data_IF_447253115835
#
_entry.id   IF_447253115835
#
_cell.length_a   1.000
_cell.length_b   1.000
_cell.length_c   1.000
_cell.angle_alpha   90.00
_cell.angle_beta   90.00
_cell.angle_gamma   90.00
#
_symmetry.space_group_name_H-M   'P 1'
#
loop_
_entity.id
_entity.type
_entity.pdbx_description
1 polymer ?
#
# COMPACT_ATOMS: atom_id res chain seq x y z
N UNK A 1 51.06 11.54 6.03
CA UNK A 1 49.52 11.58 5.51
C UNK A 1 49.08 10.43 6.34
N UNK A 2 48.20 10.28 7.49
CA UNK A 2 47.75 9.48 8.32
C UNK A 2 46.77 8.61 7.47
N UNK A 3 47.29 7.36 7.81
CA UNK A 3 46.39 6.10 6.88
C UNK A 3 45.04 6.21 7.95
N UNK A 4 43.85 6.95 7.85
CA UNK A 4 42.82 6.16 8.47
C UNK A 4 42.35 4.88 8.37
N UNK A 5 42.33 4.01 9.47
CA UNK A 5 41.99 3.01 9.66
C UNK A 5 41.16 2.86 9.69
N UNK A 6 40.09 2.27 8.29
CA UNK A 6 38.61 2.12 8.18
C UNK A 6 38.17 0.83 9.14
N UNK A 7 37.21 0.97 10.17
CA UNK A 7 36.92 -0.01 10.18
C UNK A 7 35.90 -1.37 9.72
N UNK A 8 36.66 -2.14 10.00
CA UNK A 8 36.16 -3.27 8.73
C UNK A 8 34.76 -3.90 8.85
N UNK A 9 34.32 -3.54 10.28
CA UNK A 9 33.11 -4.22 10.75
C UNK A 9 32.09 -3.34 10.24
N UNK A 10 31.69 -1.30 10.10
CA UNK A 10 30.78 -0.46 9.68
C UNK A 10 30.76 -0.70 8.52
N UNK A 11 32.14 -0.87 7.74
CA UNK A 11 31.95 -1.77 6.12
C UNK A 11 30.95 -2.57 5.60
N UNK A 12 31.55 -3.65 6.74
CA UNK A 12 30.59 -5.01 6.12
C UNK A 12 28.81 -4.31 6.70
N UNK A 13 28.77 -3.98 7.50
CA UNK A 13 27.67 -3.81 8.00
C UNK A 13 26.73 -3.29 6.70
N UNK A 14 27.53 -2.01 6.45
CA UNK A 14 27.07 -1.18 5.01
C UNK A 14 26.72 -1.73 4.11
N UNK A 15 27.76 -2.38 3.67
CA UNK A 15 27.64 -3.57 2.07
C UNK A 15 26.40 -4.34 2.47
N UNK A 16 25.74 -4.98 3.69
CA UNK A 16 24.94 -6.13 4.04
C UNK A 16 23.64 -4.83 3.89
N UNK A 17 23.42 -3.79 4.39
CA UNK A 17 22.12 -2.63 4.64
C UNK A 17 22.09 -2.45 2.92
N UNK A 18 23.04 -1.98 1.79
CA UNK A 18 22.73 -1.96 0.80
C UNK A 18 22.93 -3.23 0.08
N UNK A 19 22.79 -4.53 0.25
CA UNK A 19 22.53 -5.55 -0.47
C UNK A 19 21.20 -5.98 -0.15
N UNK A 20 20.62 -5.93 1.31
CA UNK A 20 19.43 -5.82 1.53
C UNK A 20 18.27 -4.88 0.51
N UNK A 21 18.86 -3.67 0.94
CA UNK A 21 18.17 -2.59 0.01
C UNK A 21 17.78 -2.62 -1.91
N UNK A 22 19.25 -3.55 -2.34
CA UNK A 22 18.98 -3.71 -3.54
C UNK A 22 18.31 -4.95 -4.29
N UNK A 23 18.57 -6.24 -2.81
CA UNK A 23 17.20 -7.27 -3.08
C UNK A 23 15.92 -6.89 -2.85
N UNK A 24 15.65 -5.99 -1.56
CA UNK A 24 14.42 -5.29 -1.47
C UNK A 24 13.60 -5.00 -3.00
N UNK A 25 14.29 -3.95 -2.98
CA UNK A 25 13.78 -2.95 -4.53
C UNK A 25 13.93 -3.98 -5.72
N UNK A 26 14.65 -4.99 -5.65
CA UNK A 26 14.92 -5.38 -6.94
C UNK A 26 13.46 -6.75 -7.20
N UNK A 27 13.33 -7.48 -5.99
CA UNK A 27 12.34 -8.08 -5.87
C UNK A 27 10.47 -6.94 -6.09
N UNK A 28 10.33 -5.92 -5.84
CA UNK A 28 9.57 -5.46 -5.79
C UNK A 28 9.26 -4.81 -7.43
N UNK A 29 10.54 -4.30 -7.46
CA UNK A 29 10.51 -4.01 -9.40
C UNK A 29 10.64 -5.77 -10.65
N UNK A 30 11.07 -6.60 -9.64
CA UNK A 30 10.82 -7.74 -10.60
C UNK A 30 9.57 -8.34 -10.86
N UNK A 31 8.80 -8.20 -9.68
CA UNK A 31 7.03 -8.21 -9.20
C UNK A 31 6.00 -7.33 -10.13
N UNK A 32 6.54 -5.95 -10.23
CA UNK A 32 6.03 -4.66 -10.53
C UNK A 32 4.38 -4.93 -11.24
N UNK A 33 4.65 -5.85 -12.45
CA UNK A 33 3.53 -6.36 -12.95
C UNK A 33 2.38 -6.84 -12.36
N UNK A 34 2.99 -8.03 -11.82
CA UNK A 34 1.95 -8.39 -10.90
C UNK A 34 1.16 -8.03 -9.88
N UNK A 35 1.98 -6.79 -9.18
CA UNK A 35 1.16 -5.43 -8.08
C UNK A 35 0.46 -5.13 -8.58
N UNK A 36 0.74 -4.39 -10.13
CA UNK A 36 0.03 -3.56 -10.49
C UNK A 36 -1.41 -4.45 -11.05
N UNK A 37 -1.18 -5.71 -11.82
CA UNK A 37 -2.16 -6.33 -11.63
C UNK A 37 -3.32 -6.67 -10.50
N UNK A 38 -2.57 -6.86 -9.69
CA UNK A 38 -3.44 -7.68 -7.86
C UNK A 38 -4.34 -6.16 -7.59
N UNK A 39 -3.55 -4.84 -7.84
CA UNK A 39 -4.13 -3.55 -7.45
C UNK A 39 -5.55 -3.15 -8.94
N UNK A 40 -5.35 -3.96 -9.61
CA UNK A 40 -6.28 -3.35 -10.62
C UNK A 40 -7.69 -3.53 -10.48
N UNK A 41 -8.66 -2.04 -10.88
CA UNK A 41 -9.95 -2.17 -10.13
C UNK A 41 -10.68 -3.10 -10.75
N UNK A 42 -10.43 -3.59 -11.63
CA UNK A 42 -10.70 -4.22 -12.38
C UNK A 42 -11.01 -5.88 -12.08
N UNK A 43 -9.68 -6.04 -11.41
CA UNK A 43 -9.45 -7.04 -10.78
C UNK A 43 -10.35 -7.45 -9.15
N UNK A 44 -10.01 -6.02 -8.29
CA UNK A 44 -10.38 -6.39 -7.07
C UNK A 44 -11.72 -6.01 -6.69
N UNK A 45 -12.75 -5.50 -8.13
CA UNK A 45 -14.03 -5.31 -7.41
C UNK A 45 -14.87 -6.65 -6.69
N UNK A 46 -15.66 -5.97 -5.95
CA UNK A 46 -16.97 -6.62 -5.14
C UNK A 46 -18.03 -6.57 -6.33
N UNK A 47 -18.37 -5.47 -7.44
CA UNK A 47 -19.20 -6.26 -8.45
C UNK A 47 -19.06 -5.21 -9.83
N UNK A 48 -19.34 -5.23 -10.94
CA UNK A 48 -19.24 -4.42 -11.81
C UNK A 48 -20.61 -4.91 -13.31
N UNK A 49 -21.02 -3.46 -12.72
CA UNK A 49 -22.44 -3.26 -13.93
C UNK A 49 -22.18 -2.28 -14.70
N UNK A 50 -23.11 -2.66 -16.07
CA UNK A 50 -23.08 -2.12 -16.96
C UNK A 50 -24.35 -1.46 -17.82
N UNK A 51 -24.11 -0.29 -17.77
CA UNK A 51 -25.30 0.46 -17.68
C UNK A 51 -26.21 0.53 -16.48
N UNK A 52 -27.44 0.33 -16.62
CA UNK A 52 -28.60 0.16 -15.65
C UNK A 52 -28.47 -1.32 -14.47
N UNK A 53 -27.98 -1.63 -13.82
CA UNK A 53 -28.66 -2.76 -12.89
C UNK A 53 -28.75 -2.77 -11.47
N UNK A 54 -28.68 -3.58 -10.66
CA UNK A 54 -28.56 -4.06 -9.39
C UNK A 54 -27.69 -5.14 -8.97
N UNK A 55 -26.75 -5.46 -7.82
CA UNK A 55 -25.55 -6.37 -7.90
C UNK A 55 -25.93 -6.18 -6.51
N UNK A 56 -26.12 -7.91 -5.26
CA UNK A 56 -25.99 -8.08 -4.24
C UNK A 56 -24.10 -8.32 -3.66
N UNK A 57 -23.98 -7.29 -2.69
CA UNK A 57 -22.42 -7.49 -2.24
C UNK A 57 -22.50 -7.81 -1.36
N UNK A 58 -20.99 -8.57 -0.86
CA UNK A 58 -21.08 -8.40 0.63
C UNK A 58 -19.46 -7.70 0.58
N UNK A 59 -19.97 -6.36 1.52
CA UNK A 59 -19.18 -5.70 2.60
C UNK A 59 -18.62 -5.60 3.74
N UNK A 60 -17.45 -4.97 3.80
CA UNK A 60 -16.40 -4.84 5.15
C UNK A 60 -17.40 -3.69 5.88
N UNK A 61 -17.30 -3.16 7.39
CA UNK A 61 -17.67 -2.60 7.97
C UNK A 61 -16.24 -1.30 7.82
N UNK A 62 -16.95 -0.05 7.04
CA UNK A 62 -15.46 0.47 6.74
C UNK A 62 -15.71 1.92 6.36
N UNK A 63 -15.73 3.32 6.25
CA UNK A 63 -15.87 4.21 5.19
C UNK A 63 -15.03 3.78 3.66
N UNK A 64 -14.72 3.18 3.42
CA UNK A 64 -13.55 2.67 2.46
C UNK A 64 -14.12 1.54 1.70
N UNK A 65 -15.14 0.73 1.90
CA UNK A 65 -15.48 -0.37 1.78
C UNK A 65 -16.95 -0.40 0.65
N UNK A 66 -17.18 0.63 -0.07
CA UNK A 66 -18.04 1.01 -0.49
C UNK A 66 -17.96 2.42 -1.54
N UNK A 67 -16.80 1.98 -2.74
CA UNK A 67 -16.26 2.90 -3.40
C UNK A 67 -16.43 2.49 -4.89
N UNK A 68 -17.49 3.48 -5.82
CA UNK A 68 -18.35 3.16 -7.21
C UNK A 68 -16.98 4.30 -7.79
N UNK A 69 -16.28 3.31 -8.84
CA UNK A 69 -15.47 3.57 -9.69
C UNK A 69 -15.63 3.65 -11.08
N UNK A 70 -15.36 4.76 -12.36
CA UNK A 70 -15.53 4.03 -13.52
C UNK A 70 -14.22 4.79 -14.47
N UNK A 71 -14.02 4.62 -15.45
CA UNK A 71 -13.12 5.36 -16.67
C UNK A 71 -13.60 5.60 -17.87
N UNK A 72 -15.20 5.50 -18.00
CA UNK A 72 -15.39 6.00 -19.55
C UNK A 72 -17.23 6.72 -18.75
N UNK A 73 -17.11 6.99 -18.29
CA UNK A 73 -18.20 7.79 -17.79
C UNK A 73 -17.74 9.37 -17.79
N UNK A 74 -18.18 10.61 -18.75
CA UNK A 74 -18.31 11.82 -19.03
C UNK A 74 -19.15 12.76 -18.18
N UNK A 75 -20.12 11.94 -17.70
CA UNK A 75 -21.26 12.61 -17.47
C UNK A 75 -21.58 12.29 -15.89
N UNK A 76 -21.38 12.22 -14.41
CA UNK A 76 -21.64 11.48 -13.41
C UNK A 76 -23.31 11.89 -12.76
N UNK A 77 -23.74 13.36 -13.65
CA UNK A 77 -24.98 13.65 -12.81
C UNK A 77 -25.63 12.83 -13.99
N UNK A 78 -25.81 12.02 -14.74
CA UNK A 78 -26.89 11.31 -15.48
C UNK A 78 -26.65 9.91 -14.89
N UNK A 79 -26.28 9.66 -13.66
CA UNK A 79 -26.79 8.41 -12.93
C UNK A 79 -27.00 8.85 -11.80
N UNK A 80 -28.40 7.97 -11.75
CA UNK A 80 -28.65 7.73 -10.12
C UNK A 80 -28.24 6.55 -9.79
N UNK A 81 -27.63 6.63 -8.59
CA UNK A 81 -27.09 5.29 -7.50
C UNK A 81 -27.34 5.48 -6.22
N UNK A 82 -28.04 4.03 -5.56
CA UNK A 82 -28.43 3.83 -4.49
C UNK A 82 -28.07 2.83 -4.03
N UNK A 83 -27.59 2.92 -2.62
CA UNK A 83 -27.50 1.30 -1.99
C UNK A 83 -28.08 1.08 -0.68
N UNK A 84 -28.16 -0.03 -0.62
CA UNK A 84 -29.23 -0.48 0.79
C UNK A 84 -28.72 -1.88 1.36
N UNK A 85 -29.07 -1.53 2.44
CA UNK A 85 -28.54 -3.13 3.23
C UNK A 85 -29.94 -4.08 2.43
N UNK A 86 -29.59 -5.11 3.11
CA UNK A 86 -31.41 -6.51 2.59
C UNK A 86 -32.36 -6.24 3.30
N UNK A 87 -32.58 -5.49 4.09
CA UNK A 87 -33.27 -4.85 4.83
C UNK A 87 -34.08 -3.57 4.44
N UNK A 88 -33.38 -3.43 3.47
CA UNK A 88 -33.98 -2.12 2.80
C UNK A 88 -33.66 -0.86 3.21
N UNK A 89 -32.44 -0.84 4.57
CA UNK A 89 -31.96 0.61 4.86
C UNK A 89 -31.19 1.17 3.89
N UNK A 90 -31.39 2.28 3.38
CA UNK A 90 -30.51 3.15 2.55
C UNK A 90 -29.11 3.54 3.17
N UNK A 91 -27.85 3.05 2.16
CA UNK A 91 -26.38 3.44 2.79
C UNK A 91 -26.39 5.20 2.62
N UNK A 92 -25.77 5.71 3.67
CA UNK A 92 -25.02 7.12 3.69
C UNK A 92 -23.97 7.74 2.94
N UNK A 93 -24.20 8.50 2.44
CA UNK A 93 -22.89 8.90 1.54
C UNK A 93 -21.63 9.18 2.76
N UNK A 94 -20.51 8.91 2.33
CA UNK A 94 -19.52 8.48 3.31
C UNK A 94 -18.92 10.02 3.77
N UNK A 95 -18.57 9.99 5.29
CA UNK A 95 -17.77 11.52 5.23
C UNK A 95 -16.00 11.06 5.41
N UNK A 96 -15.92 10.23 5.32
CA UNK A 96 -14.87 9.46 4.65
C UNK A 96 -14.55 10.39 2.90
N UNK A 97 -13.22 10.75 2.95
CA UNK A 97 -12.77 11.34 0.97
C UNK A 97 -11.58 10.27 0.91
N UNK A 98 -11.87 9.46 0.06
CA UNK A 98 -10.73 9.25 0.11
C UNK A 98 -10.05 9.86 -1.46
N UNK A 99 -8.30 9.89 -1.21
CA UNK A 99 -7.79 10.34 -1.60
C UNK A 99 -7.09 9.69 -2.64
N UNK A 100 -7.45 8.34 -3.12
CA UNK A 100 -6.82 7.77 -3.66
C UNK A 100 -7.65 7.68 -5.49
N UNK A 101 -6.32 7.61 -6.36
CA UNK A 101 -6.42 7.32 -7.81
C UNK A 101 -6.60 5.97 -8.47
N UNK A 102 -7.76 5.90 -8.39
CA UNK A 102 -7.40 4.22 -8.89
C UNK A 102 -6.73 4.21 -10.69
N UNK A 103 -6.21 3.21 -10.82
CA UNK A 103 -5.18 3.52 -12.19
C UNK A 103 -5.53 1.92 -12.39
N UNK A 104 -5.48 1.20 -13.24
CA UNK A 104 -5.44 0.06 -14.28
C UNK A 104 -3.77 -0.09 -14.85
N UNK A 105 -3.22 -1.73 -14.87
CA UNK A 105 -2.05 -1.79 -15.10
C UNK A 105 -1.82 -1.01 -16.35
N UNK A 106 -2.57 -1.07 -17.57
CA UNK A 106 -2.87 -0.20 -18.54
C UNK A 106 -2.34 1.29 -18.53
N UNK A 107 -2.45 1.78 -17.59
CA UNK A 107 -2.19 3.30 -17.07
C UNK A 107 -3.70 4.08 -17.12
N UNK A 108 -4.78 3.19 -17.54
CA UNK A 108 -5.96 3.91 -17.95
C UNK A 108 -6.20 4.41 -16.10
N UNK A 109 -6.90 5.75 -15.75
CA UNK A 109 -7.59 6.13 -14.16
C UNK A 109 -8.84 6.25 -14.18
N UNK A 110 -9.41 5.86 -13.41
CA UNK A 110 -10.71 6.07 -13.03
C UNK A 110 -11.25 7.06 -12.29
N UNK A 111 -12.17 7.85 -12.36
CA UNK A 111 -12.71 8.12 -11.20
C UNK A 111 -13.87 7.74 -10.65
N UNK A 112 -13.57 8.13 -8.97
CA UNK A 112 -14.57 8.01 -8.30
C UNK A 112 -16.17 8.69 -8.21
N UNK A 113 -16.69 7.82 -8.55
CA UNK A 113 -18.63 8.07 -8.46
C UNK A 113 -18.53 8.59 -7.39
N UNK A 114 -19.02 7.48 -6.41
CA UNK A 114 -20.19 7.43 -5.44
C UNK A 114 -19.17 6.98 -3.89
N UNK A 115 -19.26 7.08 -2.94
CA UNK A 115 -18.97 6.87 -1.89
C UNK A 115 -19.54 6.44 -0.40
N UNK A 116 -19.97 5.31 -0.62
CA UNK A 116 -20.83 5.41 1.31
C UNK A 116 -19.91 4.59 2.24
N UNK A 117 -20.68 4.79 3.68
CA UNK A 117 -20.22 4.23 4.55
C UNK A 117 -21.12 2.97 4.79
N UNK A 118 -20.06 2.14 5.13
CA UNK A 118 -20.76 0.61 5.74
C UNK A 118 -20.48 0.63 7.53
N UNK A 119 -21.35 0.81 7.91
CA UNK A 119 -21.45 0.59 9.54
C UNK A 119 -21.46 -0.43 9.96
N UNK A 120 -21.78 -1.64 9.66
CA UNK A 120 -22.15 -2.77 9.60
C UNK A 120 -21.66 -3.81 8.67
N UNK A 121 -20.81 -4.79 8.98
CA UNK A 121 -20.43 -6.03 7.72
C UNK A 121 -21.84 -6.72 7.64
N UNK A 122 -21.97 -7.12 5.83
CA UNK A 122 -22.79 -7.99 5.71
C UNK A 122 -23.59 -7.40 4.21
N UNK A 123 -24.21 -8.03 3.50
CA UNK A 123 -24.77 -7.84 2.45
C UNK A 123 -25.44 -6.62 1.86
N UNK A 124 -24.83 -6.04 1.14
CA UNK A 124 -25.73 -5.25 0.18
C UNK A 124 -26.31 -4.89 -1.14
N UNK A 125 -26.96 -4.27 -1.24
CA UNK A 125 -27.98 -4.30 -2.59
C UNK A 125 -27.57 -2.57 -3.22
N UNK A 126 -26.47 -3.10 -4.53
CA UNK A 126 -26.30 -1.58 -5.31
C UNK A 126 -26.82 -1.58 -6.34
N UNK A 127 -27.59 -0.66 -6.56
CA UNK A 127 -28.60 -0.03 -7.82
C UNK A 127 -28.13 0.88 -8.61
N UNK A 128 -28.35 0.88 -9.80
CA UNK A 128 -27.63 1.83 -10.35
C UNK A 128 -28.60 2.10 -11.61
N UNK A 129 -29.31 2.96 -12.31
CA UNK A 129 -30.44 4.15 -13.21
C UNK A 129 -29.40 4.37 -13.94
N UNK A 130 -29.36 4.30 -14.98
CA UNK A 130 -28.81 5.20 -16.08
C UNK A 130 -29.62 5.79 -16.90
N UNK A 131 -29.59 6.77 -17.48
CA UNK A 131 -30.69 7.91 -18.22
C UNK A 131 -30.52 8.21 -19.25
N UNK A 132 -29.19 8.13 -19.23
CA UNK A 132 -29.00 8.11 -20.85
C UNK A 132 -27.16 8.30 -21.08
N UNK A 133 -26.76 7.87 -22.23
CA UNK A 133 -24.77 7.92 -22.57
C UNK A 133 -24.31 7.36 -21.89
N UNK A 134 -24.78 6.04 -20.73
CA UNK A 134 -24.16 5.36 -19.62
C UNK A 134 -24.26 3.78 -19.89
N UNK A 135 -25.30 3.83 -20.90
CA UNK A 135 -25.55 2.23 -21.45
C UNK A 135 -24.41 1.23 -21.33
N UNK A 136 -23.50 1.68 -22.16
CA UNK A 136 -22.02 0.69 -22.13
C UNK A 136 -20.85 1.28 -21.23
N UNK A 137 -21.34 1.95 -20.36
CA UNK A 137 -20.48 2.55 -19.51
C UNK A 137 -20.33 1.37 -18.20
N UNK A 138 -19.25 0.50 -17.98
CA UNK A 138 -18.82 -0.01 -16.53
C UNK A 138 -18.83 0.72 -15.05
N UNK A 139 -19.77 0.84 -14.32
CA UNK A 139 -19.26 0.72 -12.94
C UNK A 139 -18.91 0.10 -11.74
N UNK A 140 -17.38 0.04 -11.68
CA UNK A 140 -16.33 -0.91 -10.68
C UNK A 140 -17.42 -0.39 -9.09
N UNK A 141 -17.89 -1.82 -8.17
CA UNK A 141 -17.67 -1.52 -6.56
C UNK A 141 -16.70 -1.77 -6.17
N UNK A 142 -15.58 -1.17 -5.61
CA UNK A 142 -13.94 -1.68 -5.16
C UNK A 142 -14.56 -1.46 -3.36
N UNK A 143 -14.27 -2.25 -2.55
CA UNK A 143 -13.83 -2.80 -1.29
C UNK A 143 -12.09 -1.95 -1.28
N UNK A 144 -12.14 -0.81 -0.89
CA UNK A 144 -10.58 -0.38 -1.05
C UNK A 144 -9.99 -0.65 0.25
N UNK A 145 -10.74 -1.03 1.06
CA UNK A 145 -9.91 -1.60 2.52
C UNK A 145 -9.53 -3.35 2.27
N UNK A 146 -10.44 -4.07 1.29
CA UNK A 146 -10.04 -5.61 1.28
C UNK A 146 -9.04 -5.31 -0.01
N UNK A 147 -8.97 -4.04 -0.70
CA UNK A 147 -7.77 -4.06 -1.80
C UNK A 147 -6.49 -3.66 -1.37
N UNK A 148 -6.27 -3.08 -0.29
CA UNK A 148 -5.44 -3.07 0.57
C UNK A 148 -4.60 -4.16 1.46
N UNK A 149 -5.40 -5.16 1.80
CA UNK A 149 -5.02 -5.71 2.92
C UNK A 149 -4.71 -7.57 1.15
N UNK A 150 -4.90 -7.48 0.22
CA UNK A 150 -4.52 -7.77 -0.91
C UNK A 150 -3.27 -7.60 -1.02
N UNK A 151 -3.08 -6.25 -1.25
CA UNK A 151 -1.97 -5.46 -1.41
C UNK A 151 -0.50 -6.12 -0.54
N UNK A 152 -0.74 -6.35 0.57
CA UNK A 152 -0.17 -6.61 1.71
C UNK A 152 -0.18 -8.19 1.63
N UNK A 153 -1.22 -8.73 0.63
CA UNK A 153 -0.56 -10.71 0.55
C UNK A 153 0.39 -11.01 -0.12
N UNK A 154 0.69 -9.62 -0.92
CA UNK A 154 1.29 -10.11 -2.29
C UNK A 154 3.03 -10.29 -2.04
N UNK A 155 3.76 -11.35 -1.73
CA UNK A 155 5.00 -12.06 -1.08
C UNK A 155 6.11 -10.86 -1.66
N UNK A 156 6.27 -10.55 -2.86
CA UNK A 156 7.07 -9.63 -3.22
C UNK A 156 7.47 -7.98 -2.61
N UNK A 157 5.80 -7.83 -2.38
CA UNK A 157 5.92 -6.60 -1.23
C UNK A 157 6.12 -7.00 -0.12
N UNK A 158 5.77 -7.25 0.78
CA UNK A 158 5.74 -7.87 2.15
C UNK A 158 7.66 -7.99 2.57
N UNK A 159 7.94 -9.44 1.31
CA UNK A 159 9.38 -9.65 1.71
C UNK A 159 10.75 -8.24 1.03
N UNK A 160 10.25 -7.89 0.25
CA UNK A 160 10.89 -7.05 -0.83
C UNK A 160 10.92 -5.70 -0.02
N UNK A 161 10.03 -5.05 0.52
CA UNK A 161 9.34 -3.87 2.11
C UNK A 161 9.96 -4.43 2.85
N UNK A 162 10.35 -5.57 3.56
CA UNK A 162 10.83 -5.89 5.00
C UNK A 162 12.32 -5.43 4.88
N UNK A 163 12.81 -5.94 3.33
CA UNK A 163 14.14 -5.90 3.14
C UNK A 163 15.12 -4.53 2.80
N UNK A 164 13.80 -3.69 2.11
CA UNK A 164 14.14 -2.55 2.05
C UNK A 164 14.04 -1.51 3.28
N UNK A 165 13.08 -1.70 4.31
CA UNK A 165 13.65 -1.06 5.90
C UNK A 165 14.86 -1.78 6.53
N UNK A 166 15.04 -3.14 6.60
CA UNK A 166 16.09 -3.40 7.02
C UNK A 166 17.20 -2.69 6.46
N UNK A 167 17.65 -2.60 5.44
CA UNK A 167 18.64 -1.68 4.74
C UNK A 167 18.56 -0.73 4.70
N UNK A 168 17.64 0.38 5.12
CA UNK A 168 17.43 1.90 5.46
C UNK A 168 18.06 1.88 6.91
N UNK A 169 17.44 1.04 7.77
CA UNK A 169 17.43 0.96 9.10
C UNK A 169 19.11 0.62 9.74
N UNK A 170 20.10 -0.30 8.90
CA UNK A 170 21.29 -0.98 8.84
C UNK A 170 22.50 0.46 8.26
N UNK A 171 22.31 1.58 7.52
CA UNK A 171 22.62 2.56 6.92
C UNK A 171 23.07 2.89 7.93
N UNK A 172 21.97 3.93 8.54
CA UNK A 172 22.91 5.17 9.10
C UNK A 172 23.52 4.32 10.85
N UNK A 173 22.96 3.36 10.83
CA UNK A 173 23.80 2.25 11.80
C UNK A 173 25.15 2.12 11.65
N UNK A 174 25.46 2.13 10.35
CA UNK A 174 26.97 1.53 10.01
C UNK A 174 27.68 2.88 9.75
N UNK A 175 26.79 4.53 9.52
CA UNK A 175 27.46 5.38 9.17
C UNK A 175 28.34 5.84 10.95
N UNK A 176 27.10 5.65 11.91
CA UNK A 176 27.30 5.94 13.24
C UNK A 176 28.35 5.10 13.65
N UNK A 177 28.62 3.91 13.48
CA UNK A 177 29.91 3.11 14.25
C UNK A 177 30.56 3.22 13.07
N UNK A 178 31.10 4.01 11.92
CA UNK A 178 32.21 4.72 11.17
C UNK A 178 32.60 5.79 11.96
N UNK A 179 31.41 6.74 12.62
CA UNK A 179 32.09 7.88 12.79
C UNK A 179 32.71 8.00 14.41
N UNK A 180 31.53 7.00 14.83
CA UNK A 180 32.23 6.88 16.80
C UNK A 180 33.64 5.97 16.90
N UNK A 181 34.30 5.37 15.87
CA UNK A 181 35.37 4.50 15.51
C UNK A 181 36.51 5.06 14.92
N UNK A 182 36.23 6.27 14.28
CA UNK A 182 37.01 7.17 13.53
C UNK A 182 38.31 7.83 14.51
N UNK A 183 37.32 8.32 15.91
CA UNK A 183 37.97 9.33 16.67
C UNK A 183 38.62 8.71 17.61
N UNK A 184 39.05 7.52 18.02
CA UNK A 184 40.30 6.45 18.48
C UNK A 184 39.84 6.91 20.19
N UNK A 185 38.75 7.17 19.98
CA UNK A 185 37.93 7.38 21.73
C UNK A 185 37.36 6.16 22.00
N UNK A 186 37.97 4.86 21.58
CA UNK A 186 37.44 3.81 22.72
C UNK A 186 37.74 4.09 24.14
N UNK A 187 37.52 3.42 25.29
CA UNK A 187 37.60 3.59 26.94
C UNK A 187 39.21 3.07 26.99
N UNK A 188 39.93 3.63 26.99
CA UNK A 188 41.47 2.96 27.45
C UNK A 188 41.15 2.19 28.80
N UNK A 189 40.82 1.13 28.81
CA UNK A 189 40.85 0.33 30.08
C UNK A 189 42.76 0.22 30.55
N UNK A 190 42.81 1.14 31.19
CA UNK A 190 43.59 1.22 32.14
C UNK A 190 44.05 0.12 32.54
N UNK A 191 44.71 -0.70 32.45
CA UNK A 191 45.21 -1.93 33.19
C UNK A 191 46.25 -1.39 33.85
N UNK A 192 45.76 -0.85 34.96
CA UNK A 192 46.73 -0.83 36.36
C UNK A 192 46.90 -1.91 36.70
N UNK A 193 48.72 -2.57 36.28
CA UNK A 193 49.36 -3.12 36.59
C UNK A 193 49.68 -3.25 37.87
N UNK A 194 49.25 -4.78 38.24
CA UNK A 194 49.45 -5.12 39.83
C UNK A 194 51.04 -5.20 39.93
N UNK A 195 51.67 -4.61 40.16
CA UNK A 195 53.27 -4.60 40.11
C UNK A 195 53.58 -3.91 41.98
N UNK A 196 52.91 -4.84 42.32
CA UNK A 196 53.17 -4.51 44.00
C UNK A 196 55.17 -5.50 44.43
N UNK A 197 55.52 -4.48 44.25
CA UNK A 197 57.00 -4.63 45.19
C UNK A 197 57.47 -3.88 45.71
N UNK A 198 57.57 -4.59 47.03
CA UNK A 198 58.33 -3.80 48.53
C UNK A 198 59.35 -2.32 47.86
#
# INVERSE_FOLDING_TARGET
MAQTKSNPWAVRIAVAGLVFLVLGAGAIFANMEQIDEASSPKKINEAAITGSGAETVDLSASCYSAVVISNDISNVSLLKMSGSNVAGDALESTKCKTDWTPMDSDGSSFTIIKEWDITEAGEYVLEVECESDCENSTLWLVDATSAQWMLLEQPALVFGGAACCIGILILPLAGILYLTNKDGTGPKVMMVGADGQM
#
